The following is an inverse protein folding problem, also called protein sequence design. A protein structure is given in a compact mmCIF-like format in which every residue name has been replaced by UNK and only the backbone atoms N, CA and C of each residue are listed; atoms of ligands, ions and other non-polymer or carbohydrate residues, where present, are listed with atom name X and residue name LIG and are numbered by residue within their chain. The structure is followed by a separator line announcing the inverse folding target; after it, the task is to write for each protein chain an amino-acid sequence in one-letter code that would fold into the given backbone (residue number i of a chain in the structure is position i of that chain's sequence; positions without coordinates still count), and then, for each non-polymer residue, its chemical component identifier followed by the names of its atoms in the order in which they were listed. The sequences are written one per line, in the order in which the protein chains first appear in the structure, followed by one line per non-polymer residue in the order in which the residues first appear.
data_IF_405071124703
#
_entry.id   IF_405071124703
#
_cell.length_a   1.000
_cell.length_b   1.000
_cell.length_c   1.000
_cell.angle_alpha   90.00
_cell.angle_beta   90.00
_cell.angle_gamma   90.00
#
_symmetry.space_group_name_H-M   'P 1'
#
loop_
_entity.id
_entity.type
_entity.pdbx_description
1 polymer ?
#
# COMPACT_ATOMS: atom_id res chain seq x y z
N UNK A 1 9.11 13.91 71.71
CA UNK A 1 9.51 15.17 70.97
C UNK A 1 9.41 14.98 69.87
N UNK A 2 9.48 15.66 69.00
CA UNK A 2 9.03 15.61 67.45
C UNK A 2 9.36 14.08 66.59
N UNK A 3 8.97 13.75 65.54
CA UNK A 3 9.28 13.27 64.31
C UNK A 3 9.39 14.07 63.38
N UNK A 4 10.81 14.22 62.83
CA UNK A 4 10.36 15.06 61.43
C UNK A 4 10.36 14.35 59.97
N UNK A 5 9.27 14.29 59.71
CA UNK A 5 9.26 14.85 57.84
C UNK A 5 10.20 15.37 57.45
N UNK A 6 10.74 15.60 56.30
CA UNK A 6 9.74 15.25 55.00
C UNK A 6 10.60 15.35 53.57
N UNK A 7 10.76 14.38 52.52
CA UNK A 7 10.70 14.04 51.33
C UNK A 7 12.07 14.44 50.92
N UNK A 8 12.54 14.07 50.26
CA UNK A 8 13.50 13.95 48.95
C UNK A 8 12.96 13.26 47.67
N UNK A 9 12.36 14.18 47.11
CA UNK A 9 11.24 13.69 45.63
C UNK A 9 12.61 13.67 45.24
N UNK A 10 13.72 12.59 44.44
CA UNK A 10 14.61 12.85 43.43
C UNK A 10 13.51 13.08 42.17
N UNK A 11 13.30 14.22 41.54
CA UNK A 11 12.76 14.39 40.33
C UNK A 11 13.99 14.67 39.25
N UNK A 12 14.75 12.90 39.24
CA UNK A 12 15.44 12.65 37.48
C UNK A 12 14.05 12.89 36.60
N UNK A 13 13.63 13.95 35.79
CA UNK A 13 13.40 14.55 34.43
C UNK A 13 12.97 13.15 33.23
N UNK A 14 11.79 13.09 33.75
CA UNK A 14 10.98 12.83 32.36
C UNK A 14 11.67 13.42 31.10
N UNK A 15 12.72 13.65 30.61
CA UNK A 15 12.67 13.47 28.94
C UNK A 15 11.70 12.84 27.86
N UNK A 16 10.59 13.57 27.90
CA UNK A 16 9.38 13.28 26.76
C UNK A 16 9.98 13.42 25.42
N UNK A 17 10.14 12.48 24.35
CA UNK A 17 9.64 12.36 23.23
C UNK A 17 10.10 13.51 22.36
N UNK A 18 11.61 13.05 21.65
CA UNK A 18 11.98 13.62 20.76
C UNK A 18 11.42 13.24 19.66
N UNK A 19 10.51 14.32 19.03
CA UNK A 19 9.83 14.51 18.04
C UNK A 19 10.68 14.68 17.02
N UNK A 20 10.15 13.28 16.20
CA UNK A 20 10.79 13.50 14.56
C UNK A 20 10.25 14.62 13.82
N UNK A 21 11.02 14.94 13.24
CA UNK A 21 10.85 15.91 11.96
C UNK A 21 10.90 15.29 10.58
N UNK A 22 9.71 15.73 10.11
CA UNK A 22 9.56 15.39 8.42
C UNK A 22 9.85 14.03 7.65
N UNK A 23 8.04 14.03 7.47
CA UNK A 23 8.10 14.09 6.23
C UNK A 23 8.85 13.07 5.24
N UNK A 24 7.84 12.58 4.91
CA UNK A 24 7.42 11.51 3.23
C UNK A 24 6.26 11.03 3.89
N UNK A 25 4.97 11.04 3.06
CA UNK A 25 3.51 10.52 2.90
C UNK A 25 3.36 9.45 3.32
N UNK A 26 3.20 10.04 4.81
CA UNK A 26 1.89 9.09 5.77
C UNK A 26 0.38 8.94 5.35
N UNK A 27 -0.11 8.22 4.04
CA UNK A 27 -0.64 7.19 3.99
C UNK A 27 -1.10 6.79 4.75
N UNK A 28 -2.78 7.14 5.52
CA UNK A 28 -3.20 7.28 6.89
C UNK A 28 -3.37 5.70 7.11
N UNK A 29 -1.96 5.19 7.45
CA UNK A 29 -1.88 3.79 8.33
C UNK A 29 -2.33 3.79 9.21
N UNK A 30 -3.60 3.19 9.84
CA UNK A 30 -3.80 3.16 11.48
C UNK A 30 -3.18 2.09 11.97
N UNK A 31 -3.36 2.09 13.43
CA UNK A 31 -2.66 1.30 14.14
C UNK A 31 -1.99 0.08 13.21
N UNK A 32 -1.07 -0.36 12.98
CA UNK A 32 -0.57 -2.13 13.00
C UNK A 32 -0.89 -2.94 13.41
N UNK A 33 -2.36 -3.33 13.30
CA UNK A 33 -2.92 -4.51 14.77
C UNK A 33 -2.42 -5.50 14.24
N UNK A 34 -2.67 -7.02 14.58
CA UNK A 34 -2.42 -7.94 13.91
C UNK A 34 -4.24 -8.02 13.12
N UNK A 35 -4.96 -7.61 13.45
CA UNK A 35 -5.95 -8.28 12.54
C UNK A 35 -6.04 -6.99 10.89
N UNK A 36 -5.43 -6.10 11.24
CA UNK A 36 -5.38 -5.50 9.73
C UNK A 36 -4.14 -6.20 9.12
N UNK A 37 -3.05 -6.91 9.72
CA UNK A 37 -2.23 -7.35 8.72
C UNK A 37 -2.48 -8.57 8.81
N UNK A 38 -3.46 -9.60 8.77
CA UNK A 38 -4.42 -10.85 8.82
C UNK A 38 -5.33 -10.86 7.40
N UNK A 39 -5.57 -9.45 7.59
CA UNK A 39 -6.70 -8.64 6.57
C UNK A 39 -5.61 -8.46 5.00
N UNK A 40 -4.78 -8.22 5.21
CA UNK A 40 -3.84 -7.69 3.86
C UNK A 40 -3.53 -9.18 3.34
N UNK A 41 -3.07 -10.03 4.24
CA UNK A 41 -2.64 -11.18 3.92
C UNK A 41 -3.77 -12.02 3.22
N UNK A 42 -5.08 -11.67 3.68
CA UNK A 42 -6.38 -12.51 3.22
C UNK A 42 -6.38 -11.90 1.63
N UNK A 43 -6.54 -10.48 1.57
CA UNK A 43 -6.89 -9.86 0.18
C UNK A 43 -5.44 -10.04 -1.09
N UNK A 44 -4.09 -10.17 -0.17
CA UNK A 44 -3.00 -10.43 -1.21
C UNK A 44 -3.44 -12.23 -2.09
N UNK A 45 -3.56 -12.97 -1.06
CA UNK A 45 -4.37 -14.41 -1.42
C UNK A 45 -5.57 -14.17 -2.34
N UNK A 46 -6.49 -13.41 -2.34
CA UNK A 46 -7.57 -13.41 -3.06
C UNK A 46 -7.39 -12.65 -4.52
N UNK A 47 -6.09 -11.61 -4.42
CA UNK A 47 -5.60 -10.89 -5.77
C UNK A 47 -5.04 -12.71 -6.33
N UNK A 48 -4.47 -12.97 -5.80
CA UNK A 48 -4.07 -13.94 -5.99
C UNK A 48 -5.05 -14.96 -7.08
N UNK A 49 -5.74 -15.46 -6.43
CA UNK A 49 -6.94 -16.24 -7.14
C UNK A 49 -7.56 -15.89 -8.16
N UNK A 50 -7.85 -13.89 -8.09
CA UNK A 50 -8.40 -13.55 -9.08
C UNK A 50 -7.45 -13.23 -10.44
N UNK A 51 -6.00 -13.30 -10.86
CA UNK A 51 -5.64 -13.50 -11.26
C UNK A 51 -5.02 -14.73 -11.65
N UNK A 52 -5.38 -15.70 -11.64
CA UNK A 52 -5.26 -17.07 -11.87
C UNK A 52 -6.67 -17.31 -12.79
N UNK A 53 -7.82 -17.08 -12.22
CA UNK A 53 -8.85 -17.47 -12.82
C UNK A 53 -9.15 -16.14 -14.30
N UNK A 54 -8.79 -15.01 -14.17
CA UNK A 54 -8.29 -14.25 -15.51
C UNK A 54 -7.48 -15.06 -16.47
N UNK A 55 -6.53 -15.44 -15.74
CA UNK A 55 -5.42 -15.98 -16.94
C UNK A 55 -6.35 -17.50 -17.37
N UNK A 56 -6.99 -18.57 -16.61
CA UNK A 56 -8.15 -19.64 -17.44
C UNK A 56 -8.92 -18.82 -18.25
N UNK A 57 -9.65 -18.24 -18.09
CA UNK A 57 -10.56 -17.50 -18.81
C UNK A 57 -9.87 -17.28 -20.22
N UNK A 58 -8.61 -16.91 -20.39
CA UNK A 58 -8.18 -16.63 -21.95
C UNK A 58 -7.58 -17.66 -22.43
N UNK A 59 -7.60 -19.02 -21.90
CA UNK A 59 -7.03 -20.51 -22.38
C UNK A 59 -8.39 -21.36 -22.79
N UNK A 60 -8.22 -21.67 -23.84
CA UNK A 60 -8.89 -22.32 -24.81
C UNK A 60 -9.78 -23.53 -24.04
N UNK A 61 -8.69 -24.35 -23.35
CA UNK A 61 -8.88 -25.76 -22.72
C UNK A 61 -10.19 -25.32 -21.92
N UNK A 62 -10.85 -23.98 -21.11
CA UNK A 62 -11.55 -23.91 -20.34
C UNK A 62 -13.09 -23.62 -21.48
N UNK A 63 -13.33 -23.29 -22.21
CA UNK A 63 -14.04 -22.60 -23.34
C UNK A 63 -15.67 -23.22 -22.21
N UNK A 64 -15.73 -24.14 -22.53
CA UNK A 64 -16.94 -25.00 -22.03
C UNK A 64 -17.00 -24.88 -20.52
N UNK A 65 -16.50 -24.14 -19.86
CA UNK A 65 -16.77 -23.71 -17.93
C UNK A 65 -16.56 -22.08 -18.12
N UNK A 66 -16.20 -21.87 -19.10
CA UNK A 66 -16.25 -19.93 -19.30
C UNK A 66 -17.39 -19.32 -18.61
N UNK A 67 -18.51 -19.97 -18.61
CA UNK A 67 -19.54 -19.24 -17.42
C UNK A 67 -19.85 -19.10 -16.08
N UNK A 68 -18.80 -20.45 -15.73
CA UNK A 68 -18.50 -20.85 -14.33
C UNK A 68 -16.81 -19.92 -13.76
N UNK A 69 -15.81 -19.65 -14.55
CA UNK A 69 -14.99 -18.61 -14.63
C UNK A 69 -15.08 -17.73 -14.19
N UNK A 70 -16.42 -16.58 -15.37
CA UNK A 70 -16.52 -15.50 -14.85
C UNK A 70 -17.70 -15.46 -13.79
N UNK A 71 -17.92 -16.11 -12.99
CA UNK A 71 -19.32 -16.30 -12.05
C UNK A 71 -18.34 -16.04 -10.84
N UNK A 72 -17.16 -16.86 -10.87
CA UNK A 72 -16.41 -17.21 -9.70
C UNK A 72 -15.62 -15.76 -9.82
N UNK A 73 -15.30 -15.23 -10.92
CA UNK A 73 -14.17 -14.17 -10.59
C UNK A 73 -15.05 -12.83 -10.33
N UNK A 74 -16.63 -13.17 -10.60
CA UNK A 74 -17.06 -11.93 -9.92
C UNK A 74 -17.39 -12.28 -8.59
N UNK A 75 -17.54 -13.00 -7.88
CA UNK A 75 -17.39 -13.66 -6.37
C UNK A 75 -16.07 -13.34 -6.25
N UNK A 76 -15.01 -13.24 -6.44
CA UNK A 76 -14.06 -13.00 -6.19
C UNK A 76 -13.64 -11.37 -5.82
N UNK A 77 -14.24 -10.92 -6.66
CA UNK A 77 -14.04 -9.10 -7.00
C UNK A 77 -15.22 -8.49 -5.83
N UNK A 78 -16.37 -9.07 -5.70
CA UNK A 78 -17.49 -8.57 -4.74
C UNK A 78 -16.65 -8.87 -3.35
N UNK A 79 -16.28 -10.09 -2.87
CA UNK A 79 -15.51 -10.61 -1.38
C UNK A 79 -14.48 -9.59 -1.32
N UNK A 80 -13.33 -9.09 -2.30
CA UNK A 80 -12.13 -8.41 -2.44
C UNK A 80 -12.95 -6.47 -2.11
N UNK A 81 -13.81 -6.59 -2.59
CA UNK A 81 -14.56 -5.25 -2.56
C UNK A 81 -15.46 -4.90 -1.22
N UNK A 82 -16.08 -5.99 -0.80
CA UNK A 82 -16.91 -6.14 0.55
C UNK A 82 -15.66 -5.96 1.70
N UNK A 83 -14.83 -6.31 1.45
CA UNK A 83 -13.56 -7.21 2.35
C UNK A 83 -13.19 -5.66 2.91
N UNK A 84 -12.67 -4.88 1.48
CA UNK A 84 -11.65 -3.60 1.79
C UNK A 84 -12.38 -2.77 2.64
N UNK A 85 -13.60 -2.55 2.43
CA UNK A 85 -14.29 -1.95 3.14
C UNK A 85 -14.90 -1.84 4.46
N UNK A 86 -14.95 -3.16 4.76
CA UNK A 86 -15.05 -3.95 6.06
C UNK A 86 -13.78 -3.84 7.24
N UNK A 87 -12.70 -3.38 6.35
CA UNK A 87 -11.43 -3.30 6.95
C UNK A 87 -10.41 -1.83 7.05
N UNK A 88 -11.40 -0.90 6.08
CA UNK A 88 -10.63 0.24 5.78
C UNK A 88 -9.31 0.05 4.76
N UNK A 89 -9.17 -0.71 4.15
CA UNK A 89 -7.89 -1.18 3.51
C UNK A 89 -8.14 -0.31 2.02
N UNK A 90 -6.85 0.09 1.84
CA UNK A 90 -6.31 1.03 0.90
C UNK A 90 -5.43 -0.09 -0.29
N UNK A 91 -5.75 0.42 -1.37
CA UNK A 91 -5.41 -0.38 -2.46
C UNK A 91 -3.32 -0.39 -2.38
N UNK A 92 -2.97 1.07 -1.95
CA UNK A 92 -1.67 1.22 -1.73
C UNK A 92 -0.88 0.05 -1.11
N UNK A 93 -1.94 -0.26 0.87
CA UNK A 93 -1.15 -1.31 1.62
C UNK A 93 -1.41 -2.80 0.83
N UNK A 94 -1.97 -2.96 -0.30
CA UNK A 94 -2.15 -4.59 -0.74
C UNK A 94 -0.51 -4.48 -1.65
N UNK A 95 0.09 -3.27 -1.90
CA UNK A 95 0.77 -3.35 -2.93
C UNK A 95 2.54 -3.02 -2.35
N UNK A 96 2.65 -2.99 -1.25
CA UNK A 96 3.67 -3.12 -0.40
C UNK A 96 4.55 -5.22 -0.48
N UNK A 97 4.51 -5.04 -2.17
CA UNK A 97 5.47 -5.95 -2.47
C UNK A 97 6.29 -4.98 -2.88
N UNK A 98 7.58 -5.59 -2.70
CA UNK A 98 9.20 -4.66 -3.15
C UNK A 98 8.71 -4.44 -4.49
N UNK A 99 7.86 -3.75 -5.32
CA UNK A 99 8.50 -3.81 -6.66
C UNK A 99 9.27 -2.09 -6.92
N UNK A 100 10.30 -3.34 -7.62
CA UNK A 100 10.87 -1.82 -8.66
C UNK A 100 10.52 -0.68 -8.73
N UNK A 101 10.24 0.03 -8.18
CA UNK A 101 9.73 1.67 -9.20
C UNK A 101 11.39 1.89 -9.69
N UNK A 102 11.86 1.19 -10.51
CA UNK A 102 12.60 2.14 -11.70
C UNK A 102 11.70 3.24 -12.33
N UNK A 103 12.30 4.46 -11.43
CA UNK A 103 12.06 5.94 -12.18
C UNK A 103 11.75 6.05 -13.62
N UNK A 104 11.03 5.76 -14.71
CA UNK A 104 10.97 5.92 -15.79
C UNK A 104 10.64 7.90 -15.87
N UNK A 105 11.37 8.58 -14.93
CA UNK A 105 10.94 10.09 -15.33
C UNK A 105 11.24 10.22 -16.92
N UNK A 106 10.17 10.20 -17.48
CA UNK A 106 9.73 11.15 -18.57
C UNK A 106 11.15 11.74 -19.41
N UNK A 107 11.43 11.92 -20.22
CA UNK A 107 12.16 12.93 -21.36
C UNK A 107 11.17 13.17 -22.86
N UNK A 108 10.40 13.40 -22.55
CA UNK A 108 9.66 14.13 -24.14
C UNK A 108 10.25 15.01 -24.41
N UNK A 109 11.11 15.21 -25.56
CA UNK A 109 10.99 16.33 -26.74
C UNK A 109 10.47 18.19 -26.22
N UNK A 110 11.87 18.39 -26.85
CA UNK A 110 11.61 19.73 -27.49
C UNK A 110 12.33 20.04 -28.67
N UNK A 111 11.91 19.11 -29.81
CA UNK A 111 12.85 19.86 -31.09
C UNK A 111 11.34 21.56 -31.11
N UNK A 112 12.68 22.41 -31.27
CA UNK A 112 12.61 23.51 -31.75
C UNK A 112 13.90 24.06 -32.49
N UNK A 113 13.40 24.23 -33.99
CA UNK A 113 14.66 24.49 -34.82
C UNK A 113 14.74 25.81 -34.63
N UNK A 114 16.22 26.39 -35.40
CA UNK A 114 16.18 27.41 -35.61
C UNK A 114 17.82 27.42 -36.56
N UNK A 115 16.76 27.58 -37.96
CA UNK A 115 18.03 27.78 -39.28
C UNK A 115 18.40 29.23 -39.12
N UNK A 116 19.83 29.28 -38.66
CA UNK A 116 20.64 30.89 -38.95
C UNK A 116 21.87 30.15 -39.18
N UNK A 117 22.00 30.31 -40.85
CA UNK A 117 23.24 31.13 -41.55
C UNK A 117 24.95 31.10 -40.87
N UNK A 118 25.81 31.22 -41.88
CA UNK A 118 27.01 31.98 -42.37
C UNK A 118 28.34 31.54 -41.53
N UNK A 119 29.46 31.32 -42.75
CA UNK A 119 30.37 30.99 -42.65
C UNK A 119 31.80 30.93 -41.38
N UNK A 120 32.66 30.30 -42.25
CA UNK A 120 33.56 30.48 -42.69
C UNK A 120 34.60 29.16 -42.42
#
# INVERSE_FOLDING_TARGET
MRSEKMKEFREEGRHRGGRHRGRDGSHHHGPKTFRRGRAIAFLEMMNLKRATIKQQIEQPEFQSIQPILVGELKAIDMVINEFSQLFEIHESETLDTPDNQQDEKSINHDEEGNNLNENN
#
